data_IF_996009540889
#
_entry.id   IF_996009540889
#
_cell.length_a   1.000
_cell.length_b   1.000
_cell.length_c   1.000
_cell.angle_alpha   90.00
_cell.angle_beta   90.00
_cell.angle_gamma   90.00
#
_symmetry.space_group_name_H-M   'P 1'
#
loop_
_entity.id
_entity.type
_entity.pdbx_description
1 polymer ?
#
# COMPACT_ATOMS: atom_id res chain seq x y z
N UNK A 1 8.59 -8.25 27.99
CA UNK A 1 7.20 -7.68 27.66
C UNK A 1 7.38 -6.45 27.09
N UNK A 2 7.62 -6.39 25.67
CA UNK A 2 7.23 -5.36 24.37
C UNK A 2 6.69 -3.97 25.08
N UNK A 3 7.30 -2.87 24.96
CA UNK A 3 6.31 -1.78 25.69
C UNK A 3 6.20 -1.27 24.72
N UNK A 4 5.32 -1.57 23.86
CA UNK A 4 4.50 -1.11 22.28
C UNK A 4 3.78 0.29 22.64
N UNK A 5 3.43 0.87 23.71
CA UNK A 5 3.23 2.15 24.12
C UNK A 5 4.20 2.93 23.45
N UNK A 6 5.64 2.96 23.63
CA UNK A 6 6.78 3.84 23.15
C UNK A 6 6.56 4.47 22.08
N UNK A 7 6.62 3.32 21.57
CA UNK A 7 6.59 3.40 19.84
C UNK A 7 4.90 4.34 18.97
N UNK A 8 4.13 4.57 19.99
CA UNK A 8 3.09 5.17 19.05
C UNK A 8 3.31 6.62 19.54
N UNK A 9 4.15 6.99 20.04
CA UNK A 9 4.24 8.53 20.47
C UNK A 9 3.16 9.09 21.25
N UNK A 10 3.80 10.83 21.59
CA UNK A 10 2.54 11.17 22.05
C UNK A 10 1.02 11.77 21.50
N UNK A 11 0.09 11.47 22.04
CA UNK A 11 -1.25 11.65 21.49
C UNK A 11 -1.36 13.27 21.21
N UNK A 12 -1.67 13.69 19.71
CA UNK A 12 -1.98 15.15 20.05
C UNK A 12 -3.72 15.19 20.17
N UNK A 13 -4.19 16.80 20.66
CA UNK A 13 -4.95 16.91 20.72
C UNK A 13 -5.35 18.60 20.30
N UNK A 14 -6.92 18.66 20.11
CA UNK A 14 -6.95 19.92 19.80
C UNK A 14 -8.37 20.48 20.52
N UNK A 15 -8.67 21.26 20.66
CA UNK A 15 -10.15 22.05 20.99
C UNK A 15 -11.00 22.36 20.09
N UNK A 16 -12.28 22.21 20.39
CA UNK A 16 -13.09 22.25 18.96
C UNK A 16 -14.31 23.05 19.60
N UNK A 17 -14.48 23.97 19.31
CA UNK A 17 -15.92 24.53 19.72
C UNK A 17 -17.24 23.70 19.10
N UNK A 18 -18.06 23.78 20.17
CA UNK A 18 -19.40 22.58 20.09
C UNK A 18 -20.56 23.83 19.96
N UNK A 19 -21.58 23.55 18.87
CA UNK A 19 -22.50 24.27 18.84
C UNK A 19 -23.40 23.93 19.31
N UNK A 20 -23.80 23.71 21.02
CA UNK A 20 -25.04 23.62 21.64
C UNK A 20 -25.35 24.89 22.58
N UNK A 21 -26.20 24.60 22.81
CA UNK A 21 -26.70 26.13 23.73
C UNK A 21 -26.79 25.90 25.49
N UNK A 22 -26.31 24.65 26.57
CA UNK A 22 -25.62 24.77 27.37
C UNK A 22 -24.93 24.00 27.94
N UNK A 23 -23.81 24.44 28.61
CA UNK A 23 -22.54 24.30 28.76
C UNK A 23 -20.77 23.97 28.48
N UNK A 24 -20.39 23.22 28.14
CA UNK A 24 -18.61 23.49 27.81
C UNK A 24 -18.67 24.20 26.28
N UNK A 25 -18.32 25.06 26.52
CA UNK A 25 -18.17 25.71 24.86
C UNK A 25 -17.05 25.23 24.29
N UNK A 26 -16.25 23.85 24.56
CA UNK A 26 -15.60 23.48 23.62
C UNK A 26 -15.17 22.07 24.02
N UNK A 27 -14.74 21.43 23.19
CA UNK A 27 -14.84 19.78 23.31
C UNK A 27 -13.02 19.19 23.05
N UNK A 28 -12.63 18.72 23.61
CA UNK A 28 -10.87 18.00 23.38
C UNK A 28 -11.47 16.81 22.64
N UNK A 29 -10.38 17.00 21.35
CA UNK A 29 -10.52 16.27 20.45
C UNK A 29 -9.17 15.48 20.06
N UNK A 30 -9.11 13.79 20.59
CA UNK A 30 -7.84 13.80 20.12
C UNK A 30 -7.26 13.30 18.84
N UNK A 31 -6.32 13.68 18.64
CA UNK A 31 -5.61 13.34 16.94
C UNK A 31 -4.93 12.19 16.97
N UNK A 32 -5.66 11.14 16.44
CA UNK A 32 -4.73 9.84 16.75
C UNK A 32 -4.10 9.86 15.37
N UNK A 33 -2.69 9.24 15.06
CA UNK A 33 -2.04 8.95 13.85
C UNK A 33 -2.84 7.40 13.55
N UNK A 34 -2.32 6.95 12.54
CA UNK A 34 -2.59 6.21 12.25
C UNK A 34 -2.35 4.61 13.07
N UNK A 35 -1.08 4.42 13.80
CA UNK A 35 -0.48 3.31 14.66
C UNK A 35 -1.31 3.74 16.39
N UNK A 36 -2.09 4.42 16.13
CA UNK A 36 -2.36 4.60 17.62
C UNK A 36 -3.78 4.47 17.36
N UNK A 37 -4.45 5.17 16.25
CA UNK A 37 -5.98 4.51 15.87
C UNK A 37 -5.80 2.92 16.07
N UNK A 38 -5.34 2.46 14.93
CA UNK A 38 -4.94 0.61 15.19
C UNK A 38 -4.99 0.46 16.46
N UNK A 39 -4.12 0.73 17.38
CA UNK A 39 -3.93 0.30 18.29
C UNK A 39 -5.05 0.06 19.49
N UNK A 40 -6.30 1.71 19.51
CA UNK A 40 -7.24 2.01 19.67
C UNK A 40 -8.38 0.60 19.56
N UNK A 41 -8.59 0.74 18.11
CA UNK A 41 -9.36 -0.52 17.51
C UNK A 41 -9.33 -1.84 17.98
N UNK A 42 -8.01 -2.28 18.51
CA UNK A 42 -7.49 -3.38 18.51
C UNK A 42 -8.03 -3.68 20.13
N UNK A 43 -8.12 -2.44 21.28
CA UNK A 43 -9.11 -2.57 22.73
C UNK A 43 -10.57 -2.47 22.50
N UNK A 44 -11.13 -1.81 21.73
CA UNK A 44 -12.64 -1.60 21.89
C UNK A 44 -13.13 -3.17 20.99
N UNK A 45 -12.97 -4.19 20.69
CA UNK A 45 -12.98 -5.63 20.81
C UNK A 45 -14.45 -5.75 20.17
N UNK A 46 -15.08 -5.15 19.05
CA UNK A 46 -16.58 -5.50 18.84
C UNK A 46 -16.57 -5.91 17.78
N UNK A 47 -17.69 -6.72 16.80
CA UNK A 47 -17.40 -7.18 15.50
C UNK A 47 -17.39 -6.27 14.29
N UNK A 48 -18.03 -5.05 14.41
CA UNK A 48 -18.00 -4.04 14.05
C UNK A 48 -16.31 -3.38 13.54
N UNK A 49 -15.21 -3.52 14.81
CA UNK A 49 -14.26 -3.21 14.63
C UNK A 49 -12.91 -4.33 14.12
N UNK A 50 -13.46 -5.17 13.80
CA UNK A 50 -12.90 -6.79 13.66
C UNK A 50 -12.35 -6.19 12.72
N UNK A 51 -13.52 -5.38 11.12
CA UNK A 51 -13.17 -5.34 9.94
C UNK A 51 -12.49 -4.37 9.67
N UNK A 52 -12.75 -3.26 10.07
CA UNK A 52 -11.78 -2.06 10.47
C UNK A 52 -10.38 -2.19 10.88
N UNK A 53 -10.00 -3.37 11.71
CA UNK A 53 -8.69 -3.59 12.08
C UNK A 53 -8.08 -4.52 10.89
N UNK A 54 -8.93 -5.29 10.00
CA UNK A 54 -7.97 -6.06 8.87
C UNK A 54 -7.57 -5.32 8.22
N UNK A 55 -8.89 -4.49 7.82
CA UNK A 55 -8.58 -3.25 6.40
C UNK A 55 -7.07 -2.56 7.03
N UNK A 56 -7.02 -1.76 8.48
CA UNK A 56 -5.62 -1.24 8.77
C UNK A 56 -4.87 -2.03 8.40
N UNK A 57 -4.50 -3.53 8.98
CA UNK A 57 -3.38 -3.60 8.71
C UNK A 57 -3.23 -4.64 7.46
N UNK A 58 -4.02 -4.66 6.67
CA UNK A 58 -3.75 -4.91 5.17
C UNK A 58 -3.09 -3.52 4.55
N UNK A 59 -3.80 -2.17 4.57
CA UNK A 59 -2.98 -1.06 4.46
C UNK A 59 -1.80 -0.91 4.48
N UNK A 60 -0.92 -1.41 6.10
CA UNK A 60 -0.12 -0.89 6.33
C UNK A 60 1.03 -2.17 5.66
N UNK A 61 0.98 -2.95 5.59
CA UNK A 61 1.81 -3.81 4.63
C UNK A 61 1.73 -3.56 3.21
N UNK A 62 0.27 -3.29 2.22
CA UNK A 62 0.51 -2.68 1.24
C UNK A 62 1.50 -1.28 1.28
N UNK A 63 1.42 -0.42 2.47
CA UNK A 63 2.22 0.50 2.40
C UNK A 63 3.48 0.30 2.22
N UNK A 64 4.20 -0.81 2.96
CA UNK A 64 5.30 -1.13 2.92
C UNK A 64 5.80 -2.33 1.89
N UNK A 65 4.90 -2.54 1.41
CA UNK A 65 4.96 -3.10 0.22
C UNK A 65 5.58 -2.38 -0.88
N UNK A 66 4.86 -1.11 -1.30
CA UNK A 66 4.83 -0.42 -2.12
C UNK A 66 5.96 0.14 -1.84
N UNK A 67 6.39 0.68 -0.84
CA UNK A 67 8.09 1.14 -0.65
C UNK A 67 9.14 0.49 -1.41
N UNK A 68 8.66 -0.56 -1.43
CA UNK A 68 9.77 -1.97 -1.74
C UNK A 68 9.80 -2.23 -2.92
N UNK A 69 8.36 -2.12 -3.78
CA UNK A 69 8.01 -2.39 -5.02
C UNK A 69 8.74 -1.00 -6.04
N UNK A 70 8.70 0.38 -5.06
CA UNK A 70 9.06 1.59 -5.55
C UNK A 70 10.71 1.74 -5.78
N UNK A 71 11.77 1.34 -4.12
CA UNK A 71 12.67 1.12 -4.53
C UNK A 71 13.59 0.19 -5.89
N UNK A 72 12.99 -1.25 -5.98
CA UNK A 72 13.30 -1.99 -7.13
C UNK A 72 12.82 -1.34 -8.37
N UNK A 73 11.89 -0.27 -8.61
CA UNK A 73 11.39 0.25 -10.04
C UNK A 73 13.14 1.17 -9.82
N UNK A 74 13.21 2.01 -9.37
CA UNK A 74 14.16 3.04 -9.08
C UNK A 74 15.50 2.31 -9.95
N UNK A 75 15.67 1.55 -9.07
CA UNK A 75 17.01 0.31 -9.57
C UNK A 75 16.74 -0.14 -11.04
N UNK A 76 15.51 -0.03 -12.23
CA UNK A 76 15.22 -0.18 -12.73
C UNK A 76 15.29 0.97 -14.14
N UNK A 77 14.88 1.76 -12.90
CA UNK A 77 14.80 3.29 -13.86
C UNK A 77 16.78 3.48 -14.08
N UNK A 78 17.70 3.30 -13.13
CA UNK A 78 19.38 3.38 -13.65
C UNK A 78 19.69 2.67 -15.04
N UNK A 79 19.25 0.93 -14.57
CA UNK A 79 19.17 -0.03 -15.57
C UNK A 79 19.07 0.26 -16.91
N UNK A 80 18.01 0.84 -17.25
CA UNK A 80 16.72 1.42 -17.93
C UNK A 80 18.00 2.36 -18.95
N UNK A 81 18.42 3.43 -17.78
CA UNK A 81 19.43 4.17 -18.38
C UNK A 81 20.12 4.00 -18.94
N UNK A 82 21.31 2.40 -18.09
CA UNK A 82 22.53 2.09 -19.12
C UNK A 82 22.26 1.73 -20.20
N UNK A 83 20.88 1.02 -20.74
CA UNK A 83 20.85 0.37 -21.91
C UNK A 83 19.91 1.68 -23.14
N UNK A 84 20.47 2.39 -22.55
CA UNK A 84 20.01 4.06 -23.11
C UNK A 84 18.74 4.31 -23.80
N UNK A 85 17.46 4.25 -22.68
CA UNK A 85 16.53 4.63 -22.31
C UNK A 85 16.65 6.09 -21.92
N UNK A 86 15.83 6.87 -23.12
CA UNK A 86 15.79 8.64 -23.16
C UNK A 86 14.34 8.53 -21.89
N UNK A 87 13.39 7.50 -21.44
CA UNK A 87 12.27 7.95 -21.14
C UNK A 87 11.80 6.97 -19.74
N UNK A 88 12.89 6.99 -18.94
CA UNK A 88 13.32 5.63 -18.23
C UNK A 88 12.36 6.14 -16.54
N UNK A 89 12.60 7.47 -16.49
CA UNK A 89 11.46 8.26 -15.90
C UNK A 89 10.33 7.83 -15.76
N UNK A 90 9.47 7.82 -17.23
CA UNK A 90 8.20 7.17 -17.05
C UNK A 90 8.07 5.46 -16.59
N UNK A 91 8.83 5.05 -16.20
CA UNK A 91 8.59 3.82 -15.68
C UNK A 91 8.16 3.58 -14.49
N UNK A 92 7.82 4.37 -13.42
CA UNK A 92 6.99 4.84 -12.10
C UNK A 92 6.06 4.68 -12.32
N UNK A 93 5.42 5.47 -13.71
CA UNK A 93 4.01 5.42 -13.41
C UNK A 93 3.22 4.38 -14.33
N UNK A 94 4.00 3.78 -15.89
CA UNK A 94 4.02 2.41 -15.92
C UNK A 94 3.66 1.74 -15.42
N UNK A 95 4.73 1.35 -14.60
CA UNK A 95 4.28 -0.18 -13.35
C UNK A 95 3.22 0.31 -12.50
N UNK A 96 3.01 1.84 -11.80
CA UNK A 96 2.11 1.84 -11.34
C UNK A 96 1.18 1.49 -12.25
N UNK A 97 0.53 1.81 -13.29
CA UNK A 97 -0.77 1.58 -13.80
C UNK A 97 -0.74 -0.38 -14.09
N UNK A 98 0.30 -0.71 -14.14
CA UNK A 98 0.68 -2.33 -14.35
C UNK A 98 -0.02 -2.66 -13.07
N UNK A 99 0.11 -2.23 -11.88
CA UNK A 99 -0.30 -2.66 -10.54
C UNK A 99 -1.51 -2.02 -10.44
N UNK A 100 -2.42 -1.50 -10.86
CA UNK A 100 -3.57 -1.34 -10.62
C UNK A 100 -4.49 -1.88 -12.01
N UNK A 101 -3.95 -1.92 -12.37
CA UNK A 101 -4.74 -3.21 -14.10
C UNK A 101 -5.38 -3.83 -13.35
N UNK A 102 -5.46 -4.77 -12.54
CA UNK A 102 -6.26 -5.54 -11.99
C UNK A 102 -7.33 -5.49 -10.55
N UNK A 103 -6.85 -4.26 -10.13
CA UNK A 103 -8.01 -3.68 -9.24
C UNK A 103 -8.54 -2.38 -9.07
N UNK A 104 -9.49 -2.54 -9.52
CA UNK A 104 -9.89 -0.61 -9.64
C UNK A 104 -10.00 0.08 -8.59
N UNK A 105 -9.97 1.32 -8.36
CA UNK A 105 -10.02 2.37 -7.68
C UNK A 105 -9.17 3.05 -6.53
N UNK A 106 -9.03 3.87 -5.83
CA UNK A 106 -8.19 4.44 -5.04
C UNK A 106 -7.67 3.33 -3.54
N UNK A 107 -6.64 3.41 -3.40
CA UNK A 107 -6.22 2.93 -2.06
C UNK A 107 -6.77 2.85 -1.18
N UNK A 108 -7.17 4.28 -1.01
CA UNK A 108 -8.15 4.62 0.51
C UNK A 108 -9.53 4.04 0.15
N UNK A 109 -10.12 3.52 -0.59
CA UNK A 109 -11.45 3.36 -0.29
C UNK A 109 -11.59 1.51 -0.80
N UNK A 110 -10.08 1.29 -1.05
CA UNK A 110 -10.12 -0.23 -1.31
C UNK A 110 -10.38 -1.08 -0.23
N UNK A 111 -11.10 -2.81 0.40
CA UNK A 111 -11.32 -3.50 1.14
C UNK A 111 -10.07 -3.83 1.21
N UNK A 112 -9.95 -4.61 2.45
CA UNK A 112 -8.92 -5.63 2.51
C UNK A 112 -8.30 -6.43 1.72
N UNK A 113 -9.54 -6.85 1.37
CA UNK A 113 -9.29 -8.11 0.29
C UNK A 113 -8.46 -7.75 -0.88
N UNK A 114 -8.96 -6.83 -1.81
CA UNK A 114 -8.10 -5.82 -2.68
C UNK A 114 -6.72 -5.43 -2.22
N UNK A 115 -6.83 -4.93 -1.50
CA UNK A 115 -5.05 -4.32 -1.01
C UNK A 115 -4.35 -5.19 -0.69
N UNK A 116 -5.02 -6.39 -0.64
CA UNK A 116 -4.21 -7.99 -0.76
C UNK A 116 -4.02 -8.65 -1.75
N UNK A 117 -4.86 -8.06 -2.73
CA UNK A 117 -4.42 -8.53 -4.21
C UNK A 117 -3.22 -7.67 -4.62
N UNK A 118 -3.56 -6.22 -4.49
CA UNK A 118 -2.98 -5.37 -5.09
C UNK A 118 -1.02 -5.50 -4.13
N UNK A 119 -1.19 -6.02 -3.62
CA UNK A 119 0.04 -6.43 -2.51
C UNK A 119 0.45 -7.49 -3.26
N UNK A 120 0.29 -8.52 -3.14
CA UNK A 120 0.78 -9.48 -4.34
C UNK A 120 0.97 -9.39 -5.66
N UNK A 121 0.58 -8.32 -6.37
CA UNK A 121 0.68 -8.07 -7.82
C UNK A 121 1.84 -6.90 -7.56
N UNK A 122 1.85 -6.23 -6.79
CA UNK A 122 2.94 -5.33 -6.66
C UNK A 122 4.28 -6.28 -6.37
N UNK A 123 4.19 -7.22 -5.35
CA UNK A 123 5.34 -8.74 -5.01
C UNK A 123 5.72 -9.20 -6.33
N UNK A 124 4.94 -9.48 -7.23
CA UNK A 124 5.22 -10.48 -8.55
C UNK A 124 5.71 -9.41 -9.75
N UNK A 125 5.46 -7.70 -9.41
CA UNK A 125 6.15 -7.30 -10.37
C UNK A 125 7.65 -6.84 -9.75
N UNK A 126 7.88 -6.76 -8.53
CA UNK A 126 9.22 -6.78 -8.21
C UNK A 126 10.28 -7.91 -8.03
N UNK A 127 9.37 -9.15 -7.86
CA UNK A 127 10.29 -9.92 -7.77
C UNK A 127 10.85 -10.46 -9.19
N UNK A 128 9.82 -9.97 -10.58
CA UNK A 128 10.00 -9.98 -11.88
C UNK A 128 10.90 -9.08 -12.36
N UNK A 129 11.41 -7.96 -11.95
CA UNK A 129 12.53 -7.05 -11.88
C UNK A 129 13.66 -7.61 -11.23
N UNK A 130 13.38 -8.04 -10.19
CA UNK A 130 14.66 -8.48 -9.37
C UNK A 130 15.08 -9.55 -10.66
N UNK A 131 14.64 -10.65 -10.74
CA UNK A 131 15.30 -12.00 -11.35
C UNK A 131 15.23 -11.46 -12.65
N UNK A 132 14.50 -10.75 -13.80
CA UNK A 132 14.97 -10.47 -14.62
C UNK A 132 16.06 -9.27 -15.43
N UNK A 133 16.35 -8.28 -14.41
CA UNK A 133 17.66 -7.55 -14.00
C UNK A 133 18.57 -8.52 -13.83
N UNK A 134 18.80 -9.34 -12.79
CA UNK A 134 19.63 -10.24 -12.59
C UNK A 134 20.16 -11.18 -13.86
N UNK A 135 19.61 -11.57 -14.85
CA UNK A 135 19.48 -12.17 -15.85
C UNK A 135 19.88 -11.20 -17.20
N UNK A 136 20.09 -10.21 -16.96
CA UNK A 136 20.45 -9.23 -17.83
C UNK A 136 19.82 -9.12 -19.30
N UNK A 137 18.39 -9.27 -18.88
CA UNK A 137 17.30 -9.22 -19.79
C UNK A 137 16.86 -7.38 -20.29
N UNK A 138 16.77 -7.01 -21.41
CA UNK A 138 16.61 -5.63 -21.73
C UNK A 138 15.04 -5.53 -20.74
N UNK A 139 15.15 -4.04 -20.75
CA UNK A 139 14.10 -3.30 -19.65
C UNK A 139 13.16 -3.00 -19.65
N UNK A 140 12.82 -3.55 -21.38
CA UNK A 140 11.00 -3.40 -22.22
C UNK A 140 11.10 -4.81 -21.98
N UNK A 141 11.62 -6.09 -22.41
CA UNK A 141 11.15 -7.19 -22.43
C UNK A 141 10.87 -7.58 -20.84
N UNK A 142 11.68 -6.57 -19.59
CA UNK A 142 11.14 -7.41 -18.57
C UNK A 142 9.85 -6.73 -18.11
N UNK A 143 9.34 -5.80 -18.82
CA UNK A 143 8.03 -4.73 -18.46
C UNK A 143 6.77 -6.03 -18.90
N UNK A 144 7.12 -6.33 -20.83
CA UNK A 144 6.43 -7.64 -21.01
C UNK A 144 6.36 -9.19 -20.46
N UNK A 145 7.40 -9.30 -19.57
CA UNK A 145 7.17 -10.57 -18.33
C UNK A 145 6.15 -10.01 -17.58
N UNK A 146 6.75 -9.23 -17.13
CA UNK A 146 5.87 -8.25 -16.08
C UNK A 146 3.97 -8.48 -15.78
N UNK A 147 4.11 -8.24 -17.17
CA UNK A 147 2.83 -7.60 -17.80
C UNK A 147 2.06 -9.22 -18.50
N UNK A 148 2.71 -10.23 -18.43
CA UNK A 148 2.55 -11.59 -18.63
C UNK A 148 2.02 -12.10 -17.65
N UNK A 149 2.55 -11.99 -16.36
CA UNK A 149 2.45 -12.64 -15.43
C UNK A 149 1.30 -12.21 -14.35
N UNK A 150 1.01 -10.79 -14.59
CA UNK A 150 0.03 -10.00 -13.84
C UNK A 150 -1.15 -10.75 -14.74
N UNK A 151 -1.34 -10.92 -15.80
CA UNK A 151 -2.48 -11.30 -16.94
C UNK A 151 -2.64 -12.45 -16.44
N UNK A 152 -1.95 -13.54 -16.00
CA UNK A 152 -2.13 -15.30 -15.77
C UNK A 152 -2.26 -14.83 -14.30
N UNK A 153 -2.04 -14.36 -13.04
CA UNK A 153 -2.35 -14.16 -12.15
C UNK A 153 -3.76 -13.71 -11.34
N UNK A 154 -4.65 -12.73 -12.72
CA UNK A 154 -5.51 -12.34 -12.62
C UNK A 154 -6.52 -13.57 -13.44
N UNK A 155 -6.53 -14.30 -14.43
CA UNK A 155 -7.27 -15.04 -14.60
C UNK A 155 -6.98 -16.10 -13.94
N UNK A 156 -6.51 -16.95 -12.67
CA UNK A 156 -6.33 -17.43 -11.93
C UNK A 156 -7.15 -17.00 -10.45
N UNK A 157 -7.36 -15.75 -10.20
CA UNK A 157 -7.83 -14.75 -9.41
C UNK A 157 -9.54 -14.71 -9.59
N UNK A 158 -9.82 -14.93 -10.87
CA UNK A 158 -11.37 -14.57 -11.13
C UNK A 158 -11.86 -16.09 -11.43
N UNK A 159 -11.01 -16.89 -11.64
CA UNK A 159 -11.33 -18.56 -11.57
C UNK A 159 -11.48 -18.86 -10.49
N UNK A 160 -11.45 -18.66 -9.07
CA UNK A 160 -11.93 -18.70 -7.86
C UNK A 160 -12.45 -17.94 -7.08
N UNK A 161 -13.34 -16.91 -7.43
CA UNK A 161 -14.13 -15.73 -7.03
C UNK A 161 -15.28 -15.85 -7.81
#
# INVERSE_FOLDING_TARGET
>A
MFDETKELGAVAFEMRAIKQSRGANQKKIYLLNEGQAMFLMTLLRNDGVDGVVVRFKARLASKENRLKETDVIKLLVEYAKEQGSTHSDQLYRVYTKLANSIVDGKRDDMTASELNTLTLVESIIKQTIEIDMSMGMHYKDIYKDCKKRIEQFGEITYLIA
#
